data_IF_600906412209
#
_entry.id   IF_600906412209
#
_cell.length_a   1.000
_cell.length_b   1.000
_cell.length_c   1.000
_cell.angle_alpha   90.00
_cell.angle_beta   90.00
_cell.angle_gamma   90.00
#
_symmetry.space_group_name_H-M   'P 1'
#
loop_
_entity.id
_entity.type
_entity.pdbx_description
1 polymer ?
#
# COMPACT_ATOMS: atom_id res chain seq x y z
N UNK A 1 33.53 -21.77 28.28
CA UNK A 1 32.82 -20.40 29.28
C UNK A 1 32.93 -19.62 28.58
N UNK A 2 31.23 -19.48 28.53
CA UNK A 2 30.95 -18.47 27.91
C UNK A 2 30.65 -16.85 28.13
N UNK A 3 31.24 -15.69 27.95
CA UNK A 3 31.31 -14.60 28.24
C UNK A 3 30.13 -14.04 28.31
N UNK A 4 29.81 -13.09 29.73
CA UNK A 4 28.17 -12.80 29.67
C UNK A 4 29.07 -11.56 28.49
N UNK A 5 28.22 -11.08 27.69
CA UNK A 5 28.17 -10.04 26.64
C UNK A 5 27.28 -9.07 27.58
N UNK A 6 27.55 -8.30 28.77
CA UNK A 6 27.49 -7.11 29.46
C UNK A 6 27.44 -6.03 28.36
N UNK A 7 26.07 -5.64 28.24
CA UNK A 7 25.57 -4.84 27.20
C UNK A 7 26.17 -3.78 28.01
N UNK A 8 27.31 -2.78 27.71
CA UNK A 8 27.95 -1.55 28.40
C UNK A 8 26.87 -0.45 28.63
N UNK A 9 26.18 -0.63 30.14
CA UNK A 9 24.82 0.34 30.32
C UNK A 9 25.84 1.76 30.56
N UNK A 10 26.00 2.62 29.09
CA UNK A 10 26.91 3.65 29.34
C UNK A 10 25.66 4.51 29.24
N UNK A 11 25.31 5.26 30.43
CA UNK A 11 24.88 6.40 30.86
C UNK A 11 23.36 6.41 30.47
N UNK A 12 22.38 6.06 31.11
CA UNK A 12 21.08 6.16 30.90
C UNK A 12 20.50 7.78 31.51
N UNK A 13 21.08 8.65 30.70
CA UNK A 13 20.66 9.85 30.61
C UNK A 13 18.92 9.76 29.86
N UNK A 14 18.08 10.68 30.75
CA UNK A 14 17.12 11.29 30.08
C UNK A 14 17.81 12.45 29.17
N UNK A 15 16.16 11.97 27.77
CA UNK A 15 17.01 13.17 27.00
C UNK A 15 16.16 14.26 27.22
N UNK A 16 17.02 15.44 26.93
CA UNK A 16 16.76 16.67 27.60
C UNK A 16 15.59 17.05 26.78
N UNK A 17 14.98 16.82 25.91
CA UNK A 17 13.94 17.63 25.13
C UNK A 17 12.58 17.21 25.69
N UNK A 18 12.77 15.23 26.10
CA UNK A 18 11.10 14.89 26.22
C UNK A 18 11.43 14.09 27.78
N UNK A 19 12.24 14.46 28.44
CA UNK A 19 11.92 13.25 29.75
C UNK A 19 12.20 11.74 29.52
N UNK A 20 12.82 11.20 28.47
CA UNK A 20 12.72 9.71 28.36
C UNK A 20 13.62 9.10 28.31
N UNK A 21 14.24 8.00 28.95
CA UNK A 21 15.17 7.15 28.50
C UNK A 21 15.84 7.09 27.09
N UNK A 22 17.02 7.49 27.13
CA UNK A 22 17.68 7.70 25.45
C UNK A 22 18.32 6.89 25.24
N UNK A 23 18.49 6.01 24.08
CA UNK A 23 19.37 5.87 23.36
C UNK A 23 20.06 5.50 22.43
N UNK A 24 21.40 5.34 22.16
CA UNK A 24 22.46 6.40 20.91
C UNK A 24 21.82 5.76 19.79
N UNK A 25 20.94 4.28 19.81
CA UNK A 25 20.76 4.15 18.49
C UNK A 25 19.40 3.08 18.94
N UNK A 26 18.73 3.17 16.96
CA UNK A 26 17.75 2.45 16.95
C UNK A 26 17.93 1.28 17.43
N UNK A 27 18.56 0.17 17.00
CA UNK A 27 19.11 -0.71 17.46
C UNK A 27 19.35 -1.32 19.43
N UNK A 28 19.88 -0.23 19.53
CA UNK A 28 19.83 -0.53 21.17
C UNK A 28 18.72 -0.46 22.05
N UNK A 29 17.74 0.71 21.29
CA UNK A 29 16.23 1.23 21.59
C UNK A 29 15.65 0.00 21.21
N UNK A 30 15.23 -0.84 20.36
CA UNK A 30 14.53 -2.24 19.88
C UNK A 30 15.06 -3.15 20.65
N UNK A 31 16.33 -3.82 21.65
CA UNK A 31 16.68 -4.44 22.18
C UNK A 31 16.46 -4.35 23.59
N UNK A 32 16.39 -3.03 24.42
CA UNK A 32 15.75 -2.95 25.21
C UNK A 32 14.37 -2.64 25.50
N UNK A 33 13.34 -2.14 24.91
CA UNK A 33 12.30 -2.34 24.22
C UNK A 33 11.91 -3.92 24.50
N UNK A 34 12.39 -4.59 23.83
CA UNK A 34 12.22 -6.27 23.98
C UNK A 34 12.59 -6.83 25.02
N UNK A 35 13.43 -6.91 25.87
CA UNK A 35 13.84 -7.07 26.99
C UNK A 35 12.91 -6.54 28.18
N UNK A 36 12.45 -5.00 28.52
CA UNK A 36 11.51 -4.55 29.19
C UNK A 36 9.85 -5.11 28.80
N UNK A 37 10.05 -5.41 27.72
CA UNK A 37 7.97 -5.28 27.95
C UNK A 37 8.41 -6.84 26.43
N UNK A 38 8.11 -8.04 26.57
CA UNK A 38 8.58 -8.96 25.86
C UNK A 38 7.64 -9.27 24.90
N UNK A 39 6.41 -9.07 25.18
CA UNK A 39 4.91 -9.42 24.57
C UNK A 39 4.54 -8.05 23.65
N UNK A 40 4.71 -6.94 24.21
CA UNK A 40 4.00 -5.70 23.95
C UNK A 40 4.51 -4.83 22.41
N UNK A 41 3.93 -4.41 21.38
CA UNK A 41 4.22 -3.62 20.43
C UNK A 41 5.10 -2.24 20.66
N UNK A 42 6.88 -2.42 20.87
CA UNK A 42 6.87 -0.92 20.63
C UNK A 42 7.07 -0.41 19.23
N UNK A 43 6.96 1.33 19.03
CA UNK A 43 7.83 1.53 17.89
C UNK A 43 9.08 2.29 18.61
N UNK A 44 10.12 1.86 18.01
CA UNK A 44 11.48 2.85 18.51
C UNK A 44 11.05 3.88 16.93
N UNK A 45 11.76 5.37 17.82
CA UNK A 45 11.54 6.60 17.28
C UNK A 45 12.60 7.34 17.59
N UNK A 46 13.52 8.60 16.72
CA UNK A 46 14.48 9.69 17.08
C UNK A 46 13.61 10.83 18.00
N UNK A 47 14.65 11.40 18.62
CA UNK A 47 14.16 12.74 19.20
C UNK A 47 15.91 13.38 19.37
N UNK A 48 15.86 14.18 17.82
CA UNK A 48 17.60 15.20 18.25
C UNK A 48 18.21 13.71 18.63
N UNK A 49 19.31 13.91 18.97
CA UNK A 49 20.42 12.72 18.82
C UNK A 49 20.75 12.05 19.22
N UNK A 50 19.41 11.50 19.76
CA UNK A 50 18.96 10.18 20.59
C UNK A 50 17.69 9.74 19.96
N UNK A 51 17.23 8.30 20.61
CA UNK A 51 16.14 7.32 20.12
C UNK A 51 15.35 6.83 21.33
N UNK A 52 14.17 6.61 21.66
CA UNK A 52 13.58 6.10 22.34
C UNK A 52 12.54 5.26 21.92
N UNK A 53 11.90 4.57 22.30
CA UNK A 53 10.69 3.33 21.99
C UNK A 53 10.03 3.97 23.27
N UNK A 54 8.18 3.86 22.23
CA UNK A 54 7.23 3.74 23.12
C UNK A 54 6.34 2.77 22.87
N UNK A 55 5.05 2.60 23.75
CA UNK A 55 3.72 1.86 23.32
C UNK A 55 3.21 2.73 22.09
N UNK A 56 2.65 2.21 20.80
CA UNK A 56 2.12 3.07 20.14
C UNK A 56 1.19 3.52 20.52
N UNK A 57 0.71 4.95 21.38
CA UNK A 57 -0.82 5.29 21.85
C UNK A 57 -1.93 5.47 20.94
N UNK A 58 -1.73 4.97 19.80
CA UNK A 58 -2.92 4.26 19.05
C UNK A 58 -3.77 2.50 18.93
N UNK A 59 -3.46 2.14 20.25
CA UNK A 59 -3.85 1.38 20.63
C UNK A 59 -4.37 1.90 22.09
N UNK A 60 -4.99 2.74 22.78
CA UNK A 60 -5.57 3.18 23.72
C UNK A 60 -7.23 2.19 23.44
N UNK A 61 -7.15 1.27 24.26
CA UNK A 61 -8.73 0.47 24.07
C UNK A 61 -9.73 1.39 24.01
N UNK A 62 -10.74 0.77 23.41
CA UNK A 62 -12.01 0.68 23.24
C UNK A 62 -12.72 1.46 24.22
N UNK A 63 -11.97 1.79 25.73
CA UNK A 63 -12.39 1.45 26.70
C UNK A 63 -12.26 2.89 27.38
N UNK A 64 -13.55 3.75 27.60
CA UNK A 64 -13.69 4.88 28.39
C UNK A 64 -13.31 5.88 27.57
N UNK A 65 -13.99 6.54 26.86
CA UNK A 65 -14.34 7.85 26.00
C UNK A 65 -14.66 8.89 26.95
N UNK A 66 -14.39 8.94 27.91
CA UNK A 66 -14.93 10.22 28.96
C UNK A 66 -15.69 11.21 28.61
N UNK A 67 -16.63 11.52 28.21
CA UNK A 67 -17.20 12.51 27.48
C UNK A 67 -16.66 14.20 27.81
N UNK A 68 -15.78 14.60 26.89
CA UNK A 68 -15.75 15.73 26.66
C UNK A 68 -16.79 16.83 27.32
N UNK A 69 -16.26 17.62 28.17
CA UNK A 69 -17.66 18.54 29.39
C UNK A 69 -17.42 19.62 28.22
N UNK A 70 -16.70 19.48 27.31
CA UNK A 70 -16.85 20.97 26.26
C UNK A 70 -17.59 20.73 25.17
N UNK A 71 -18.01 18.79 24.77
CA UNK A 71 -18.68 19.13 23.62
C UNK A 71 -19.71 19.61 23.33
N UNK A 72 -19.12 20.75 22.02
CA UNK A 72 -20.09 21.73 21.09
C UNK A 72 -21.23 21.46 20.64
N UNK A 73 -21.72 20.31 20.91
CA UNK A 73 -22.77 19.82 20.06
C UNK A 73 -23.77 18.79 21.68
N UNK A 74 -24.32 19.27 22.15
CA UNK A 74 -25.48 18.55 22.87
C UNK A 74 -26.78 17.50 21.74
N UNK A 75 -26.29 16.14 21.62
CA UNK A 75 -27.27 15.35 21.31
C UNK A 75 -28.00 14.99 22.26
N UNK A 76 -29.56 14.78 21.53
CA UNK A 76 -30.58 15.06 22.55
C UNK A 76 -30.45 13.74 23.08
N UNK A 77 -31.13 13.37 24.16
CA UNK A 77 -30.83 12.18 25.06
C UNK A 77 -31.95 11.03 24.26
N UNK A 78 -31.47 9.86 24.42
CA UNK A 78 -32.03 8.95 23.15
C UNK A 78 -31.46 9.16 21.51
N UNK A 79 -30.54 10.04 21.16
CA UNK A 79 -29.60 9.66 19.78
C UNK A 79 -29.07 8.64 19.34
N UNK A 80 -29.76 7.59 18.92
CA UNK A 80 -29.10 6.53 18.50
C UNK A 80 -27.84 7.13 17.87
N UNK A 81 -26.67 6.27 17.97
CA UNK A 81 -25.36 6.60 17.12
C UNK A 81 -25.86 6.16 15.72
N UNK A 82 -25.64 7.09 14.76
CA UNK A 82 -25.45 6.50 13.37
C UNK A 82 -24.62 5.63 13.00
N UNK A 83 -24.84 4.79 13.10
CA UNK A 83 -24.11 3.44 12.38
C UNK A 83 -23.19 4.14 11.79
N UNK A 84 -22.02 3.82 11.32
CA UNK A 84 -20.93 4.14 10.77
C UNK A 84 -21.05 2.84 9.65
N UNK A 85 -21.13 3.41 8.56
CA UNK A 85 -21.47 2.81 7.28
C UNK A 85 -20.36 1.93 7.53
N UNK A 86 -20.20 0.20 6.66
CA UNK A 86 -19.66 -0.44 6.93
C UNK A 86 -17.73 -0.03 5.79
N UNK A 87 -17.11 -0.17 6.06
CA UNK A 87 -16.06 0.38 5.32
C UNK A 87 -15.35 -0.83 4.16
N UNK A 88 -15.80 -0.01 2.93
CA UNK A 88 -15.23 -1.18 1.92
C UNK A 88 -14.27 -1.41 2.31
N UNK A 89 -13.73 -2.85 1.98
CA UNK A 89 -12.81 -3.30 1.52
C UNK A 89 -11.62 -2.28 0.50
N UNK A 90 -10.19 -2.90 0.40
CA UNK A 90 -9.71 -1.94 -0.15
C UNK A 90 -9.71 -2.85 -1.41
N UNK A 91 -10.20 -4.11 -2.09
CA UNK A 91 -10.13 -4.52 -2.73
C UNK A 91 -11.45 -4.12 -3.54
N UNK A 92 -12.64 -4.06 -3.00
CA UNK A 92 -13.78 -3.33 -3.35
C UNK A 92 -13.68 -2.08 -4.13
N UNK A 93 -13.35 -1.00 -3.29
CA UNK A 93 -12.97 0.25 -3.71
C UNK A 93 -11.50 0.18 -4.94
N UNK A 94 -11.17 -0.53 -5.16
CA UNK A 94 -9.94 -0.46 -6.09
C UNK A 94 -10.59 -1.25 -7.55
N UNK A 95 -11.69 -2.27 -7.37
CA UNK A 95 -12.56 -2.33 -8.31
C UNK A 95 -13.24 -1.39 -8.80
N UNK A 96 -13.77 -0.73 -8.23
CA UNK A 96 -14.98 0.43 -7.94
C UNK A 96 -14.24 1.55 -8.84
N UNK A 97 -13.05 1.96 -8.55
CA UNK A 97 -12.29 3.01 -9.53
C UNK A 97 -11.74 2.62 -10.69
N UNK A 98 -11.68 1.25 -10.72
CA UNK A 98 -11.52 0.40 -12.27
C UNK A 98 -12.10 0.81 -12.99
N UNK A 99 -13.51 0.33 -12.86
CA UNK A 99 -15.04 0.28 -13.28
C UNK A 99 -15.15 2.10 -14.11
N UNK A 100 -15.26 2.96 -12.57
CA UNK A 100 -15.46 4.37 -13.17
C UNK A 100 -14.18 4.66 -14.03
N UNK A 101 -12.94 4.39 -14.45
CA UNK A 101 -12.49 4.66 -15.45
C UNK A 101 -12.69 3.94 -16.75
N UNK A 102 -12.93 2.93 -16.97
CA UNK A 102 -13.42 2.43 -17.98
C UNK A 102 -14.74 3.34 -18.32
N UNK A 103 -15.92 3.34 -17.65
CA UNK A 103 -16.87 3.86 -17.95
C UNK A 103 -16.47 5.49 -18.64
N UNK A 104 -15.52 6.15 -18.15
CA UNK A 104 -14.63 7.29 -18.92
C UNK A 104 -13.58 7.25 -19.93
N UNK A 105 -13.57 5.91 -20.42
CA UNK A 105 -12.79 5.55 -22.08
C UNK A 105 -11.49 5.49 -21.45
N UNK A 106 -11.07 5.29 -20.12
CA UNK A 106 -9.71 5.62 -19.66
C UNK A 106 -9.48 3.96 -18.95
N UNK A 107 -8.31 3.03 -19.78
CA UNK A 107 -7.60 2.14 -19.20
C UNK A 107 -7.66 2.07 -17.87
N UNK A 108 -7.66 0.86 -17.02
CA UNK A 108 -7.56 0.56 -15.90
C UNK A 108 -6.55 1.37 -14.90
N UNK A 109 -4.81 0.87 -15.35
CA UNK A 109 -3.96 1.36 -15.01
C UNK A 109 -3.79 2.68 -15.11
N UNK A 110 -4.61 3.81 -15.36
CA UNK A 110 -4.77 5.11 -15.17
C UNK A 110 -4.73 5.55 -13.67
N UNK A 111 -5.05 4.46 -13.23
CA UNK A 111 -5.47 4.37 -11.40
C UNK A 111 -4.43 4.05 -10.45
N UNK A 112 -3.42 4.47 -11.43
CA UNK A 112 -1.71 4.35 -10.66
C UNK A 112 -0.97 4.80 -11.07
N UNK A 113 -1.00 5.11 -12.68
CA UNK A 113 -0.01 5.76 -13.39
C UNK A 113 -0.33 7.48 -13.16
N UNK A 114 0.71 8.73 -13.15
CA UNK A 114 0.22 10.20 -13.07
C UNK A 114 -0.07 10.76 -14.49
N UNK A 115 -0.63 9.94 -15.25
CA UNK A 115 -1.42 9.93 -16.49
C UNK A 115 -2.33 9.54 -16.56
N UNK A 116 -3.38 9.78 -17.37
CA UNK A 116 -4.63 9.14 -18.06
C UNK A 116 -4.12 8.49 -19.55
N UNK A 117 -4.27 7.23 -19.34
CA UNK A 117 -3.72 6.25 -20.52
C UNK A 117 -5.36 5.50 -21.29
N UNK A 118 -5.78 6.69 -22.40
CA UNK A 118 -6.66 6.28 -23.31
C UNK A 118 -7.32 4.64 -23.64
N UNK A 119 -8.31 4.43 -23.77
CA UNK A 119 -9.00 2.82 -24.74
C UNK A 119 -7.93 2.82 -26.13
N UNK A 120 -7.78 1.85 -26.36
CA UNK A 120 -7.52 1.72 -28.13
C UNK A 120 -8.84 1.89 -28.38
N UNK A 121 -9.04 2.27 -30.01
CA UNK A 121 -10.22 2.73 -31.03
C UNK A 121 -10.72 1.68 -30.51
N UNK A 122 -10.03 -0.04 -31.37
CA UNK A 122 -10.63 -1.55 -31.72
C UNK A 122 -10.56 -1.93 -30.37
N UNK A 123 -10.64 -1.60 -29.03
CA UNK A 123 -10.52 -2.16 -27.70
C UNK A 123 -11.53 -3.14 -28.00
N UNK A 124 -11.91 -4.40 -27.12
CA UNK A 124 -13.26 -4.80 -26.55
C UNK A 124 -14.05 -4.24 -26.05
N UNK A 125 -15.26 -4.03 -25.82
CA UNK A 125 -16.18 -3.08 -25.27
C UNK A 125 -15.83 -3.52 -23.50
N UNK A 126 -16.16 -2.29 -22.93
CA UNK A 126 -16.32 -2.52 -21.29
C UNK A 126 -17.38 -2.97 -20.87
N UNK A 127 -16.88 -4.48 -20.43
CA UNK A 127 -18.48 -5.28 -20.18
C UNK A 127 -17.58 -6.52 -19.26
N UNK A 128 -18.72 -7.19 -18.87
CA UNK A 128 -18.32 -8.21 -18.04
C UNK A 128 -17.94 -9.61 -18.93
N UNK A 129 -17.79 -9.20 -20.00
CA UNK A 129 -17.94 -9.85 -21.40
C UNK A 129 -16.74 -10.19 -21.46
N UNK A 130 -15.70 -11.45 -21.05
CA UNK A 130 -14.67 -11.38 -20.96
C UNK A 130 -13.79 -12.19 -22.51
N UNK A 131 -14.63 -12.75 -23.30
CA UNK A 131 -14.60 -13.24 -24.56
C UNK A 131 -15.03 -12.20 -25.87
N UNK A 132 -15.66 -11.10 -25.18
CA UNK A 132 -16.11 -9.98 -26.58
C UNK A 132 -15.11 -9.78 -27.30
N UNK A 133 -15.01 -9.86 -28.43
CA UNK A 133 -14.07 -9.60 -29.33
C UNK A 133 -13.54 -7.93 -29.77
N UNK A 134 -12.72 -8.11 -29.94
CA UNK A 134 -11.52 -6.87 -29.77
C UNK A 134 -10.32 -6.82 -29.04
N UNK A 135 -9.39 -5.81 -29.26
CA UNK A 135 -7.94 -5.69 -28.71
C UNK A 135 -8.22 -5.77 -27.44
N UNK A 136 -7.01 -6.52 -26.28
CA UNK A 136 -7.25 -7.15 -24.78
C UNK A 136 -5.77 -6.35 -24.68
N UNK A 137 -5.52 -6.58 -22.70
CA UNK A 137 -3.98 -6.69 -22.43
C UNK A 137 -3.70 -8.06 -22.89
N UNK A 138 -4.86 -9.04 -22.76
CA UNK A 138 -4.24 -10.23 -23.03
C UNK A 138 -3.51 -10.53 -24.13
N UNK A 139 -3.81 -10.32 -25.23
CA UNK A 139 -3.70 -10.85 -26.65
C UNK A 139 -2.28 -9.05 -26.99
N UNK A 140 -1.71 -8.43 -25.79
CA UNK A 140 -0.68 -7.34 -26.12
C UNK A 140 0.61 -8.00 -25.82
N UNK A 141 1.51 -7.63 -26.91
CA UNK A 141 2.99 -7.75 -26.76
C UNK A 141 3.51 -7.20 -25.65
N UNK A 142 3.30 -6.22 -24.91
CA UNK A 142 3.63 -5.55 -23.70
C UNK A 142 3.35 -6.14 -22.60
N UNK A 143 2.28 -7.29 -22.66
CA UNK A 143 1.56 -7.48 -21.42
C UNK A 143 2.98 -8.59 -21.35
N UNK A 144 3.67 -8.83 -20.37
CA UNK A 144 4.69 -9.63 -19.76
C UNK A 144 4.41 -10.09 -18.29
N UNK A 145 4.79 -11.38 -18.19
CA UNK A 145 5.19 -11.97 -17.10
C UNK A 145 6.27 -11.58 -16.06
N UNK A 146 6.53 -10.29 -15.33
CA UNK A 146 7.67 -9.75 -14.29
C UNK A 146 7.86 -10.76 -13.24
N UNK A 147 8.86 -11.51 -12.68
CA UNK A 147 8.80 -12.30 -11.97
C UNK A 147 9.87 -11.48 -10.46
N UNK A 148 8.97 -11.61 -9.22
CA UNK A 148 9.50 -11.01 -8.38
C UNK A 148 9.64 -11.76 -6.82
N UNK A 149 10.74 -12.72 -6.81
CA UNK A 149 10.55 -13.79 -5.85
C UNK A 149 9.97 -14.90 -5.80
N UNK A 150 9.32 -15.60 -5.84
CA UNK A 150 8.16 -16.88 -5.83
C UNK A 150 7.06 -16.48 -6.39
N UNK A 151 6.95 -15.00 -7.27
CA UNK A 151 6.06 -14.78 -7.59
C UNK A 151 5.92 -14.25 -9.08
N UNK A 152 4.87 -14.61 -9.81
CA UNK A 152 4.99 -13.44 -11.18
C UNK A 152 4.35 -12.42 -11.29
N UNK A 153 3.69 -11.20 -12.00
CA UNK A 153 2.84 -11.11 -12.11
C UNK A 153 2.96 -9.82 -13.59
N UNK A 154 1.88 -9.90 -14.40
CA UNK A 154 1.87 -9.41 -15.66
C UNK A 154 1.64 -7.97 -15.39
N UNK A 155 3.14 -7.33 -16.23
CA UNK A 155 2.95 -5.97 -15.91
C UNK A 155 3.07 -5.60 -17.51
N UNK A 156 2.64 -4.21 -17.57
CA UNK A 156 2.57 -3.33 -18.98
C UNK A 156 3.99 -3.24 -18.96
N UNK A 157 4.72 -3.85 -20.10
CA UNK A 157 6.42 -2.84 -20.39
C UNK A 157 6.05 -1.64 -21.93
N UNK A 158 4.85 -1.16 -21.49
CA UNK A 158 5.02 -0.29 -23.01
C UNK A 158 6.04 0.90 -22.80
N UNK A 159 6.75 0.88 -23.76
CA UNK A 159 7.70 2.07 -23.24
C UNK A 159 9.32 2.23 -22.44
N UNK A 160 8.76 0.50 -22.38
CA UNK A 160 10.50 0.20 -21.30
C UNK A 160 11.40 -0.14 -22.50
N UNK A 161 12.39 -0.25 -22.42
CA UNK A 161 13.59 -0.49 -23.23
C UNK A 161 14.23 -1.50 -22.46
N UNK A 162 14.56 -2.87 -23.02
CA UNK A 162 15.34 -3.86 -23.09
C UNK A 162 16.53 -3.26 -22.07
N UNK A 163 17.20 -3.65 -21.27
CA UNK A 163 18.39 -3.07 -20.66
C UNK A 163 18.35 -2.10 -19.87
N UNK A 164 17.40 -1.52 -19.62
CA UNK A 164 17.16 -0.58 -18.90
C UNK A 164 17.42 -0.43 -17.78
N UNK A 165 18.11 0.60 -16.76
CA UNK A 165 18.21 0.59 -15.16
C UNK A 165 16.98 0.60 -14.77
N UNK A 166 15.99 1.50 -15.28
CA UNK A 166 15.01 2.11 -14.50
C UNK A 166 13.60 1.26 -14.94
N UNK A 167 12.60 1.08 -13.72
CA UNK A 167 11.70 -0.14 -13.82
C UNK A 167 10.90 0.33 -14.79
N UNK A 168 9.88 -0.86 -15.37
CA UNK A 168 9.34 -0.30 -16.65
C UNK A 168 7.71 1.19 -16.29
N UNK A 169 8.01 1.74 -17.25
CA UNK A 169 7.33 3.27 -16.81
C UNK A 169 5.89 3.13 -16.05
N UNK A 170 4.66 1.92 -16.44
CA UNK A 170 3.43 1.33 -16.17
C UNK A 170 4.10 -0.01 -15.01
N UNK A 171 4.80 -0.41 -14.43
CA UNK A 171 4.84 -1.11 -13.34
C UNK A 171 5.12 -0.65 -12.57
N UNK A 172 4.81 -1.00 -11.10
CA UNK A 172 4.36 -0.49 -9.69
C UNK A 172 4.99 -1.95 -8.90
N UNK A 173 5.23 -2.00 -7.85
CA UNK A 173 5.40 -3.57 -6.78
C UNK A 173 4.11 -3.60 -6.24
N UNK A 174 2.78 -3.30 -7.05
CA UNK A 174 1.41 -3.26 -6.16
C UNK A 174 0.56 -3.98 -7.57
N UNK A 175 0.05 -4.95 -6.96
CA UNK A 175 -1.18 -5.75 -7.94
C UNK A 175 -2.78 -4.87 -8.13
N UNK A 176 -2.36 -3.46 -8.14
CA UNK A 176 -2.74 -2.43 -8.72
C UNK A 176 -2.79 -2.00 -10.32
N UNK A 177 -1.21 -2.51 -10.11
CA UNK A 177 -0.37 -2.39 -12.11
C UNK A 177 -0.68 -4.16 -12.07
N UNK A 178 -1.14 -4.64 -11.99
CA UNK A 178 -1.41 -6.08 -12.59
C UNK A 178 -2.17 -5.92 -13.93
N UNK A 179 -1.41 -6.15 -14.59
CA UNK A 179 -2.29 -6.17 -16.05
C UNK A 179 -3.07 -7.63 -16.51
N UNK A 180 -4.48 -7.16 -16.35
CA UNK A 180 -5.41 -8.06 -16.72
C UNK A 180 -5.71 -8.99 -17.60
N UNK A 181 -5.70 -10.26 -18.00
CA UNK A 181 -5.99 -10.22 -19.83
C UNK A 181 -7.38 -9.88 -20.73
N UNK A 182 -8.19 -10.21 -19.45
CA UNK A 182 -9.32 -9.49 -19.90
C UNK A 182 -10.11 -7.90 -20.05
N UNK A 183 -8.94 -7.39 -19.76
CA UNK A 183 -8.93 -5.95 -20.02
C UNK A 183 -8.94 -5.35 -21.36
N UNK A 184 -9.77 -4.19 -21.35
CA UNK A 184 -9.62 -3.26 -22.72
C UNK A 184 -8.43 -3.13 -22.78
N UNK A 185 -7.76 -3.19 -24.41
CA UNK A 185 -6.65 -2.40 -24.75
C UNK A 185 -6.49 -1.21 -24.27
N UNK A 186 -4.61 -0.61 -24.20
CA UNK A 186 -5.12 0.87 -24.12
C UNK A 186 -4.68 1.24 -25.11
N UNK A 187 -4.55 2.82 -25.70
CA UNK A 187 -3.88 3.17 -27.04
C UNK A 187 -2.69 2.84 -27.00
N UNK A 188 -1.78 1.88 -26.74
CA UNK A 188 -0.46 1.65 -27.28
C UNK A 188 -0.48 0.33 -26.97
N UNK A 189 -1.79 -0.10 -27.26
CA UNK A 189 -1.48 -2.07 -27.47
C UNK A 189 -0.88 -2.71 -29.69
N UNK A 190 -0.15 -2.95 -28.95
CA UNK A 190 0.40 -4.39 -30.16
C UNK A 190 0.16 -5.26 -30.10
N UNK A 191 -0.52 -5.89 -31.38
CA UNK A 191 -0.71 -7.20 -31.36
C UNK A 191 0.56 -7.98 -31.23
N UNK A 192 0.38 -9.39 -30.41
CA UNK A 192 1.59 -10.42 -30.78
C UNK A 192 0.68 -11.64 -31.05
N UNK A 193 1.31 -12.01 -32.11
CA UNK A 193 0.16 -13.05 -33.00
C UNK A 193 1.33 -14.47 -32.24
N UNK A 194 2.01 -14.85 -31.42
CA UNK A 194 2.51 -16.09 -30.25
C UNK A 194 1.47 -15.69 -29.50
N UNK A 195 0.69 -14.55 -29.03
CA UNK A 195 -0.51 -14.85 -27.27
C UNK A 195 -1.12 -15.40 -27.38
N UNK A 196 -2.19 -15.54 -28.60
CA UNK A 196 -3.83 -16.04 -29.06
C UNK A 196 -4.20 -17.14 -28.53
N UNK A 197 -3.56 -17.77 -27.17
CA UNK A 197 -4.21 -19.14 -26.46
C UNK A 197 -5.67 -18.54 -25.27
#
# INVERSE_FOLDING_TARGET
>A
MSRPKDAALIDNGVCPVCGKRRFRSRRQAKRAARTIYPADRFRVYPCGDAYHFGHNAHRQSKEGIVPDPDALFDLPEGADPVPRPAKESPTVRRTKRQAALLAVGSHPLSAVLSRRLPLHPEAAPVGDDRQAEGRRCGNCAFRQALHSGARSYPKCLAGWQEGSRHPPPRATHSEASDVRAWWPACRDHEWEEDNAH
#
